data_IF_946082180164
#
_entry.id   IF_946082180164
#
_cell.length_a   1.000
_cell.length_b   1.000
_cell.length_c   1.000
_cell.angle_alpha   90.00
_cell.angle_beta   90.00
_cell.angle_gamma   90.00
#
_symmetry.space_group_name_H-M   'P 1'
#
loop_
_entity.id
_entity.type
_entity.pdbx_description
1 polymer ?
#
# COMPACT_ATOMS: atom_id res chain seq x y z
N UNK A 1 -24.28 -5.91 -47.78
CA UNK A 1 -25.20 -6.68 -47.49
C UNK A 1 -24.62 -7.64 -45.78
N UNK A 2 -25.32 -6.89 -45.04
CA UNK A 2 -24.41 -7.49 -43.12
C UNK A 2 -24.72 -9.00 -43.37
N UNK A 3 -23.21 -9.56 -42.80
CA UNK A 3 -23.42 -10.58 -42.75
C UNK A 3 -24.04 -10.98 -41.49
N UNK A 4 -24.49 -12.71 -41.11
CA UNK A 4 -25.25 -13.05 -40.34
C UNK A 4 -24.69 -12.49 -39.00
N UNK A 5 -23.40 -12.58 -39.15
CA UNK A 5 -23.00 -12.39 -37.52
C UNK A 5 -23.03 -10.48 -36.68
N UNK A 6 -22.99 -10.17 -37.61
CA UNK A 6 -22.84 -8.31 -37.98
C UNK A 6 -24.27 -8.07 -36.95
N UNK A 7 -25.15 -9.17 -37.56
CA UNK A 7 -26.77 -8.72 -37.24
C UNK A 7 -27.17 -9.90 -36.13
N UNK A 8 -26.04 -11.15 -35.85
CA UNK A 8 -26.11 -11.34 -34.36
C UNK A 8 -25.64 -10.44 -32.95
N UNK A 9 -24.58 -9.61 -33.60
CA UNK A 9 -23.79 -9.01 -32.97
C UNK A 9 -24.98 -7.45 -32.05
N UNK A 10 -25.29 -7.04 -33.41
CA UNK A 10 -26.63 -5.82 -33.08
C UNK A 10 -27.68 -6.78 -32.46
N UNK A 11 -28.17 -8.22 -32.62
CA UNK A 11 -29.07 -8.14 -31.77
C UNK A 11 -28.81 -8.61 -29.99
N UNK A 12 -27.73 -9.13 -29.82
CA UNK A 12 -26.90 -8.95 -28.68
C UNK A 12 -26.65 -7.21 -27.85
N UNK A 13 -26.58 -6.48 -28.73
CA UNK A 13 -25.90 -5.21 -28.05
C UNK A 13 -27.45 -4.73 -27.60
N UNK A 14 -28.68 -4.88 -28.02
CA UNK A 14 -29.82 -4.10 -28.21
C UNK A 14 -30.75 -5.04 -27.01
N UNK A 15 -29.86 -6.43 -27.03
CA UNK A 15 -30.66 -7.36 -25.66
C UNK A 15 -30.28 -7.16 -24.07
N UNK A 16 -28.77 -6.85 -24.69
CA UNK A 16 -27.82 -5.73 -23.57
C UNK A 16 -28.00 -4.75 -22.97
N UNK A 17 -28.56 -3.83 -23.79
CA UNK A 17 -29.39 -2.51 -23.32
C UNK A 17 -30.17 -2.88 -22.70
N UNK A 18 -31.24 -3.60 -22.66
CA UNK A 18 -32.77 -3.21 -22.48
C UNK A 18 -32.19 -4.82 -21.02
N UNK A 19 -31.41 -5.23 -21.12
CA UNK A 19 -31.02 -6.71 -19.73
C UNK A 19 -30.29 -5.14 -18.62
N UNK A 20 -29.23 -4.21 -18.54
CA UNK A 20 -28.49 -3.79 -18.00
C UNK A 20 -28.74 -2.32 -17.95
N UNK A 21 -29.40 -1.80 -18.98
CA UNK A 21 -29.32 0.22 -18.61
C UNK A 21 -30.05 0.36 -17.45
N UNK A 22 -30.21 1.85 -17.44
CA UNK A 22 -30.79 1.92 -16.47
C UNK A 22 -32.04 1.96 -16.19
N UNK A 23 -32.95 1.81 -17.38
CA UNK A 23 -34.41 1.60 -17.39
C UNK A 23 -34.62 -0.17 -18.08
N UNK A 24 -33.69 -0.84 -17.79
CA UNK A 24 -34.03 -1.85 -17.81
C UNK A 24 -35.44 -2.93 -17.66
N UNK A 25 -35.77 -3.60 -18.87
CA UNK A 25 -36.85 -3.70 -18.99
C UNK A 25 -37.23 -5.18 -19.57
N UNK A 26 -35.91 -5.93 -19.65
CA UNK A 26 -35.58 -7.60 -19.86
C UNK A 26 -36.47 -8.47 -19.40
N UNK A 27 -36.59 -8.31 -17.94
CA UNK A 27 -37.03 -9.14 -17.00
C UNK A 27 -38.68 -9.45 -17.06
N UNK A 28 -39.27 -8.30 -17.81
CA UNK A 28 -40.82 -8.61 -18.16
C UNK A 28 -40.60 -9.64 -19.31
N UNK A 29 -40.15 -10.11 -20.30
CA UNK A 29 -39.72 -10.45 -21.40
C UNK A 29 -38.65 -11.78 -21.36
N UNK A 30 -39.14 -13.52 -20.41
CA UNK A 30 -38.74 -14.55 -20.73
C UNK A 30 -38.12 -15.04 -21.89
N UNK A 31 -38.88 -14.88 -23.20
CA UNK A 31 -37.78 -15.35 -24.39
C UNK A 31 -37.07 -14.43 -24.41
N UNK A 32 -36.84 -12.69 -24.40
CA UNK A 32 -35.81 -12.12 -24.53
C UNK A 32 -34.70 -12.22 -23.77
N UNK A 33 -35.12 -12.82 -22.52
CA UNK A 33 -34.16 -13.16 -21.64
C UNK A 33 -32.80 -14.43 -22.14
N UNK A 34 -33.72 -15.86 -22.39
CA UNK A 34 -33.41 -16.73 -22.91
C UNK A 34 -33.03 -16.53 -24.31
N UNK A 35 -33.03 -15.67 -25.57
CA UNK A 35 -32.32 -15.06 -26.35
C UNK A 35 -30.72 -14.50 -25.91
N UNK A 36 -31.00 -13.15 -25.16
CA UNK A 36 -30.08 -13.14 -24.83
C UNK A 36 -28.48 -13.67 -23.43
N UNK A 37 -29.12 -14.90 -23.05
CA UNK A 37 -28.66 -16.10 -22.84
C UNK A 37 -27.51 -16.84 -23.85
N UNK A 38 -27.86 -17.17 -24.64
CA UNK A 38 -27.58 -18.39 -26.16
C UNK A 38 -26.79 -17.19 -26.73
N UNK A 39 -26.99 -15.46 -27.17
CA UNK A 39 -25.93 -15.38 -27.49
C UNK A 39 -25.06 -14.69 -26.90
N UNK A 40 -24.95 -14.71 -25.66
CA UNK A 40 -24.01 -14.59 -24.43
C UNK A 40 -23.08 -15.37 -24.52
N UNK A 41 -23.62 -16.78 -24.70
CA UNK A 41 -22.68 -18.19 -24.98
C UNK A 41 -22.09 -18.38 -26.06
N UNK A 42 -22.83 -17.89 -26.93
CA UNK A 42 -22.02 -17.84 -28.46
C UNK A 42 -20.83 -17.01 -28.49
N UNK A 43 -20.88 -15.49 -28.01
CA UNK A 43 -20.02 -14.60 -27.98
C UNK A 43 -19.10 -14.98 -27.02
N UNK A 44 -19.18 -15.55 -25.89
CA UNK A 44 -18.00 -15.92 -25.43
C UNK A 44 -17.17 -17.41 -25.96
N UNK A 45 -18.03 -18.06 -26.91
CA UNK A 45 -17.17 -19.10 -27.47
C UNK A 45 -16.15 -18.51 -28.55
N UNK A 46 -16.41 -17.71 -29.18
CA UNK A 46 -16.30 -16.46 -30.26
C UNK A 46 -14.95 -15.92 -29.85
N UNK A 47 -15.20 -15.54 -28.33
CA UNK A 47 -13.99 -14.59 -27.55
C UNK A 47 -12.63 -15.57 -27.61
N UNK A 48 -12.90 -16.92 -27.04
CA UNK A 48 -12.08 -17.66 -26.63
C UNK A 48 -11.66 -18.35 -27.59
N UNK A 49 -12.05 -18.70 -28.83
CA UNK A 49 -11.57 -18.98 -29.94
C UNK A 49 -10.33 -18.10 -30.33
N UNK A 50 -10.81 -16.34 -30.18
CA UNK A 50 -10.17 -15.84 -30.83
C UNK A 50 -8.73 -15.07 -29.70
N UNK A 51 -9.15 -15.67 -28.79
CA UNK A 51 -7.77 -15.34 -27.77
C UNK A 51 -6.63 -17.06 -27.91
N UNK A 52 -7.43 -18.02 -28.34
CA UNK A 52 -6.41 -19.25 -28.59
C UNK A 52 -6.00 -18.99 -30.17
N UNK A 53 -6.92 -18.39 -30.99
CA UNK A 53 -5.79 -18.11 -32.24
C UNK A 53 -4.61 -17.28 -32.37
N UNK A 54 -4.83 -15.85 -31.05
CA UNK A 54 -3.80 -15.06 -31.08
C UNK A 54 -2.82 -15.79 -30.13
N UNK A 55 -3.24 -16.70 -29.05
CA UNK A 55 -1.91 -17.26 -28.81
C UNK A 55 -1.07 -18.40 -29.37
N UNK A 56 -1.55 -19.46 -30.01
CA UNK A 56 -0.75 -19.85 -31.20
C UNK A 56 0.12 -19.07 -32.44
N UNK A 57 -0.70 -18.16 -33.09
CA UNK A 57 -0.19 -16.87 -33.59
C UNK A 57 1.83 -16.81 -32.93
N UNK A 58 1.46 -16.49 -31.55
CA UNK A 58 2.36 -15.46 -30.54
C UNK A 58 3.46 -17.21 -30.35
N UNK A 59 3.26 -18.17 -30.51
CA UNK A 59 3.74 -19.52 -29.89
C UNK A 59 4.16 -19.89 -31.56
N UNK A 60 4.04 -19.29 -32.68
CA UNK A 60 4.39 -19.83 -34.06
C UNK A 60 5.42 -18.64 -34.21
N UNK A 61 5.64 -17.50 -33.88
CA UNK A 61 6.47 -16.57 -34.38
C UNK A 61 7.64 -16.27 -33.60
N UNK A 62 7.80 -17.56 -32.55
CA UNK A 62 9.49 -17.25 -32.24
C UNK A 62 10.53 -18.59 -33.09
N UNK A 63 10.68 -18.22 -33.86
CA UNK A 63 12.38 -18.44 -34.34
C UNK A 63 12.63 -19.12 -33.12
N UNK A 64 12.91 -20.43 -32.81
CA UNK A 64 13.96 -21.00 -32.09
C UNK A 64 15.10 -20.75 -32.55
N UNK A 65 16.33 -19.63 -31.50
CA UNK A 65 17.54 -19.67 -31.75
C UNK A 65 18.13 -20.78 -31.22
N UNK A 66 18.88 -21.62 -31.86
CA UNK A 66 19.66 -23.09 -31.62
C UNK A 66 20.40 -22.40 -30.43
N UNK A 67 20.21 -22.31 -29.00
CA UNK A 67 20.88 -22.15 -28.20
C UNK A 67 21.89 -23.73 -28.51
N UNK A 68 23.42 -23.45 -29.03
CA UNK A 68 24.16 -25.12 -29.23
C UNK A 68 24.76 -25.20 -28.36
N UNK A 69 24.12 -25.80 -26.82
CA UNK A 69 25.16 -26.32 -26.08
C UNK A 69 24.58 -28.00 -25.80
N UNK A 70 26.05 -28.62 -25.51
CA UNK A 70 26.13 -29.92 -25.89
C UNK A 70 26.12 -30.80 -26.87
N UNK A 71 27.34 -30.93 -27.74
CA UNK A 71 28.61 -31.75 -26.85
C UNK A 71 28.84 -33.42 -27.27
N UNK A 72 30.16 -33.72 -28.37
CA UNK A 72 30.43 -34.62 -28.59
C UNK A 72 31.64 -34.88 -28.80
N UNK A 73 32.56 -35.63 -28.60
CA UNK A 73 34.51 -35.91 -28.38
C UNK A 73 34.53 -35.99 -29.72
N UNK A 74 36.06 -36.05 -29.92
CA UNK A 74 36.80 -36.63 -30.38
C UNK A 74 37.93 -36.44 -31.65
N UNK A 75 39.12 -36.41 -31.33
CA UNK A 75 40.17 -36.76 -32.31
C UNK A 75 40.98 -35.11 -33.25
N UNK A 76 42.19 -34.83 -32.57
CA UNK A 76 43.42 -34.70 -33.06
C UNK A 76 44.56 -33.79 -31.92
N UNK A 77 45.15 -34.46 -31.71
CA UNK A 77 46.79 -33.49 -31.19
C UNK A 77 47.72 -33.75 -32.26
N UNK A 78 48.53 -32.99 -31.99
CA UNK A 78 49.47 -31.51 -31.73
C UNK A 78 49.90 -30.71 -32.44
N UNK A 79 50.05 -29.58 -32.10
CA UNK A 79 51.86 -28.35 -32.89
C UNK A 79 51.51 -27.79 -31.10
N UNK A 80 52.89 -28.05 -30.94
CA UNK A 80 53.71 -27.20 -30.07
C UNK A 80 54.48 -26.32 -31.15
N UNK A 81 54.18 -24.73 -30.42
CA UNK A 81 55.37 -23.98 -30.13
C UNK A 81 55.50 -23.17 -28.96
N UNK A 82 56.64 -23.00 -28.50
CA UNK A 82 57.06 -22.31 -26.81
C UNK A 82 56.55 -21.08 -27.42
N UNK A 83 56.82 -20.32 -25.97
CA UNK A 83 56.85 -18.79 -25.67
C UNK A 83 58.08 -18.13 -25.84
N UNK A 84 57.99 -16.74 -25.95
CA UNK A 84 59.41 -15.88 -25.18
C UNK A 84 58.45 -15.23 -23.97
N UNK A 85 58.65 -15.52 -22.63
CA UNK A 85 59.82 -14.96 -22.12
C UNK A 85 59.48 -13.45 -22.23
N UNK A 86 59.54 -13.00 -20.47
CA UNK A 86 59.62 -11.68 -19.65
C UNK A 86 61.01 -11.29 -19.89
N UNK A 87 60.48 -9.55 -20.50
CA UNK A 87 61.70 -8.69 -20.14
C UNK A 87 61.78 -7.67 -20.10
N UNK A 88 62.38 -7.04 -18.79
CA UNK A 88 61.89 -5.58 -18.52
C UNK A 88 62.54 -4.36 -18.96
N UNK A 89 62.21 -3.14 -18.81
CA UNK A 89 62.66 -1.92 -18.44
C UNK A 89 62.82 -0.67 -19.70
N UNK A 90 62.50 0.01 -18.94
CA UNK A 90 62.53 1.82 -19.51
C UNK A 90 62.14 2.50 -19.97
N UNK A 91 61.90 4.15 -19.46
CA UNK A 91 61.96 5.11 -19.02
C UNK A 91 61.54 6.27 -21.04
N UNK A 92 60.73 6.84 -20.70
CA UNK A 92 60.79 8.41 -20.97
C UNK A 92 60.66 9.27 -22.11
N UNK A 93 59.74 10.11 -22.15
CA UNK A 93 59.89 11.29 -22.95
C UNK A 93 58.73 11.48 -24.11
N UNK A 94 58.09 12.25 -23.97
CA UNK A 94 57.77 13.85 -24.86
C UNK A 94 57.19 13.79 -25.98
N UNK A 95 56.30 14.42 -25.85
CA UNK A 95 55.34 15.81 -26.99
C UNK A 95 54.15 15.17 -27.23
N UNK A 96 52.98 16.37 -26.80
CA UNK A 96 51.97 16.75 -27.88
C UNK A 96 51.98 16.95 -28.64
N UNK A 97 50.88 17.85 -29.20
CA UNK A 97 49.77 17.54 -29.06
C UNK A 97 49.00 17.18 -30.71
N UNK A 98 47.18 16.68 -30.94
CA UNK A 98 46.48 16.99 -31.93
C UNK A 98 45.51 17.63 -31.37
N UNK A 99 44.28 18.69 -31.74
CA UNK A 99 43.54 19.71 -31.37
C UNK A 99 42.52 19.29 -33.10
N UNK A 100 41.74 18.78 -32.99
CA UNK A 100 40.83 20.20 -33.40
C UNK A 100 39.88 20.04 -32.48
N UNK A 101 39.24 21.78 -31.97
CA UNK A 101 38.86 22.55 -33.12
C UNK A 101 37.60 23.25 -32.87
N UNK A 102 37.05 24.61 -32.73
CA UNK A 102 35.50 24.80 -33.38
C UNK A 102 34.26 24.42 -32.19
N UNK A 103 33.08 25.47 -31.99
CA UNK A 103 33.50 26.98 -32.18
C UNK A 103 32.47 27.50 -30.69
N UNK A 104 32.63 28.92 -30.25
CA UNK A 104 31.94 29.26 -29.81
C UNK A 104 30.72 30.27 -29.97
N UNK A 105 30.02 30.32 -29.62
CA UNK A 105 29.03 31.72 -29.62
C UNK A 105 28.46 31.90 -28.19
N UNK A 106 29.07 33.32 -27.82
CA UNK A 106 28.78 33.80 -26.43
C UNK A 106 27.35 34.74 -26.54
N UNK A 107 26.92 34.81 -25.22
CA UNK A 107 26.37 35.98 -24.91
C UNK A 107 25.17 36.87 -25.13
N UNK A 108 24.77 37.37 -24.47
CA UNK A 108 24.60 37.56 -22.86
C UNK A 108 23.53 38.02 -21.38
N UNK A 109 23.94 37.92 -20.56
CA UNK A 109 23.05 38.41 -19.39
C UNK A 109 22.28 39.55 -19.50
N UNK A 110 21.09 40.25 -19.13
CA UNK A 110 20.13 41.25 -18.13
C UNK A 110 19.50 40.86 -17.08
N UNK A 111 19.63 41.33 -15.84
CA UNK A 111 19.26 41.54 -15.03
C UNK A 111 18.36 43.09 -15.18
N UNK A 112 17.64 42.62 -14.10
CA UNK A 112 17.16 44.19 -13.25
C UNK A 112 15.66 43.97 -12.97
N UNK A 113 14.69 43.98 -12.13
CA UNK A 113 13.59 44.59 -11.96
C UNK A 113 12.78 44.22 -10.19
N UNK A 114 13.81 44.49 -9.05
CA UNK A 114 13.26 44.56 -7.97
C UNK A 114 12.21 45.58 -7.78
N UNK A 115 11.33 45.70 -7.16
CA UNK A 115 10.72 46.45 -6.02
C UNK A 115 8.79 45.72 -5.71
N UNK A 116 8.96 46.03 -4.19
CA UNK A 116 7.56 46.56 -3.41
C UNK A 116 6.72 45.19 -2.87
N UNK A 117 7.27 44.41 -1.77
CA UNK A 117 6.04 44.37 -0.43
C UNK A 117 4.62 44.65 -0.26
N UNK A 118 4.37 43.36 0.07
CA UNK A 118 2.92 44.23 0.55
C UNK A 118 2.50 42.35 1.21
N UNK A 119 2.67 42.86 2.65
CA UNK A 119 2.49 41.39 3.68
C UNK A 119 1.55 40.51 3.39
N UNK A 120 1.56 39.73 4.18
CA UNK A 120 0.03 38.23 4.11
C UNK A 120 0.32 37.09 5.08
N UNK A 121 0.96 37.47 6.27
CA UNK A 121 -0.05 36.07 7.07
C UNK A 121 0.17 35.06 7.38
N UNK A 122 1.14 34.13 8.07
CA UNK A 122 1.10 32.38 8.39
C UNK A 122 -0.60 32.55 8.58
N UNK A 123 -1.25 31.31 9.14
CA UNK A 123 -2.24 31.30 9.99
C UNK A 123 -1.27 30.18 10.90
N UNK A 124 -1.15 30.15 12.02
CA UNK A 124 -0.96 29.04 12.96
C UNK A 124 -2.44 28.90 13.82
N UNK A 125 -2.03 27.99 14.04
CA UNK A 125 -3.85 27.29 14.87
C UNK A 125 -4.04 28.10 16.53
N UNK A 126 -5.07 28.67 16.82
CA UNK A 126 -5.59 29.06 17.93
C UNK A 126 -5.04 28.10 18.86
N UNK A 127 -4.07 27.71 20.16
CA UNK A 127 -4.03 27.68 21.00
C UNK A 127 -4.54 29.00 21.88
N UNK A 128 -5.25 28.71 22.89
CA UNK A 128 -5.68 29.67 24.17
C UNK A 128 -5.65 28.96 25.33
N UNK A 129 -4.80 29.36 26.27
CA UNK A 129 -4.32 28.90 27.66
C UNK A 129 -5.82 30.10 28.48
N UNK A 130 -6.57 29.46 29.89
CA UNK A 130 -6.12 30.17 30.74
C UNK A 130 -7.26 31.19 31.00
N UNK A 131 -7.83 30.98 32.04
CA UNK A 131 -8.30 32.14 33.00
C UNK A 131 -9.34 31.39 33.87
N UNK A 132 -8.50 32.06 35.11
CA UNK A 132 -8.87 31.72 36.82
C UNK A 132 -9.88 32.69 37.04
N UNK A 133 -10.45 32.28 38.17
CA UNK A 133 -11.45 32.33 39.35
C UNK A 133 -12.01 33.63 39.11
N UNK A 134 -13.49 33.51 40.20
CA UNK A 134 -14.29 34.89 40.30
C UNK A 134 -15.42 34.15 41.33
N UNK A 135 -15.25 34.40 42.91
CA UNK A 135 -16.42 34.08 43.26
C UNK A 135 -17.77 35.05 43.71
N UNK A 136 -18.96 34.87 43.77
CA UNK A 136 -19.73 35.60 44.58
C UNK A 136 -21.04 34.94 43.99
N UNK A 137 -21.91 34.33 45.04
CA UNK A 137 -22.38 34.76 46.47
C UNK A 137 -23.86 34.85 46.51
N UNK A 138 -24.65 33.96 47.11
CA UNK A 138 -25.71 34.00 48.10
C UNK A 138 -26.04 33.18 48.81
N UNK A 139 -26.41 33.91 49.88
CA UNK A 139 -27.38 33.35 51.59
C UNK A 139 -28.60 33.50 51.44
N UNK A 140 -28.67 32.22 52.56
CA UNK A 140 -30.01 32.25 53.35
C UNK A 140 -31.28 32.24 52.85
N UNK A 141 -32.68 31.67 53.82
CA UNK A 141 -32.46 31.67 54.83
C UNK A 141 -33.18 30.74 55.81
N UNK A 142 -32.95 30.76 57.73
CA UNK A 142 -32.88 29.89 58.38
C UNK A 142 -34.30 29.34 58.87
N UNK A 143 -34.38 28.72 59.62
CA UNK A 143 -35.39 28.30 60.86
C UNK A 143 -34.81 26.85 61.56
N UNK A 144 -34.63 26.59 63.11
CA UNK A 144 -34.89 25.77 63.63
C UNK A 144 -36.19 25.53 63.81
N UNK A 145 -36.72 24.26 64.93
CA UNK A 145 -36.44 23.85 65.99
C UNK A 145 -36.47 22.40 66.41
N UNK A 146 -35.69 22.08 67.32
CA UNK A 146 -36.02 21.14 68.61
C UNK A 146 -36.86 21.30 69.99
N UNK A 147 -36.80 20.09 70.38
CA UNK A 147 -37.78 19.61 71.68
C UNK A 147 -38.88 19.28 71.64
N UNK A 148 -38.66 17.74 72.20
CA UNK A 148 -39.98 17.53 72.91
C UNK A 148 -41.14 16.17 73.08
N UNK A 149 -41.32 15.49 73.46
CA UNK A 149 -42.21 14.60 74.56
C UNK A 149 -42.90 13.58 73.38
N UNK A 150 -43.04 12.28 74.06
CA UNK A 150 -43.97 11.47 74.60
C UNK A 150 -44.42 10.29 73.16
N UNK A 151 -43.73 9.13 74.21
CA UNK A 151 -43.73 8.10 75.24
C UNK A 151 -44.94 7.04 74.63
N UNK A 152 -44.57 6.37 73.88
CA UNK A 152 -45.22 4.51 75.21
C UNK A 152 -44.46 3.30 74.53
N UNK A 153 -44.55 2.43 75.79
CA UNK A 153 -43.92 0.85 76.49
C UNK A 153 -44.76 0.17 75.89
N UNK A 154 -43.35 -0.94 75.74
CA UNK A 154 -43.41 -2.48 75.43
C UNK A 154 -43.02 -2.99 74.58
N UNK A 155 -41.70 -3.51 75.15
CA UNK A 155 -41.14 -5.03 75.08
C UNK A 155 -41.76 -5.95 75.62
N UNK A 156 -41.29 -7.92 75.72
CA UNK A 156 -40.29 -7.99 75.26
C UNK A 156 -41.02 -8.95 74.59
N UNK A 157 -39.83 -10.54 73.61
CA UNK A 157 -39.35 -11.63 72.85
C UNK A 157 -40.40 -12.69 72.24
N UNK A 158 -40.39 -12.91 70.81
CA UNK A 158 -39.76 -14.41 70.48
C UNK A 158 -39.17 -14.28 69.58
N UNK A 159 -38.19 -14.50 69.76
CA UNK A 159 -37.21 -15.92 68.45
C UNK A 159 -37.62 -15.51 66.92
N UNK A 160 -36.65 -15.00 66.46
CA UNK A 160 -35.52 -15.86 65.82
C UNK A 160 -34.19 -15.12 65.42
N UNK A 161 -33.03 -15.26 65.94
CA UNK A 161 -31.87 -14.66 66.07
C UNK A 161 -31.18 -16.15 64.63
N UNK A 162 -31.39 -15.35 63.48
CA UNK A 162 -30.22 -15.87 62.55
C UNK A 162 -29.33 -14.71 62.52
N UNK A 163 -28.31 -15.37 62.84
CA UNK A 163 -27.16 -14.90 62.55
C UNK A 163 -26.67 -14.02 61.15
N UNK A 164 -26.96 -12.71 61.01
CA UNK A 164 -26.84 -11.51 60.43
C UNK A 164 -25.47 -11.76 59.49
N UNK A 165 -25.23 -12.28 58.94
CA UNK A 165 -23.40 -12.44 57.70
C UNK A 165 -23.20 -11.11 58.04
N UNK A 166 -21.67 -10.34 58.78
CA UNK A 166 -21.34 -9.58 58.01
C UNK A 166 -21.19 -9.02 57.20
N UNK A 167 -22.11 -7.83 57.56
CA UNK A 167 -21.76 -7.07 55.77
C UNK A 167 -20.71 -6.23 55.07
N UNK A 168 -19.51 -6.51 55.88
CA UNK A 168 -18.16 -6.13 56.07
C UNK A 168 -17.36 -7.07 55.59
N UNK A 169 -17.93 -8.16 55.49
CA UNK A 169 -16.49 -9.53 54.58
C UNK A 169 -17.03 -9.19 52.97
N UNK A 170 -17.78 -8.35 52.45
CA UNK A 170 -18.34 -8.71 51.06
C UNK A 170 -16.96 -7.73 50.50
N UNK A 171 -16.91 -6.37 51.08
CA UNK A 171 -15.74 -5.53 50.59
C UNK A 171 -14.69 -5.95 49.83
N UNK A 172 -14.06 -6.46 50.23
CA UNK A 172 -12.80 -7.33 49.33
C UNK A 172 -13.17 -8.05 48.47
N UNK A 173 -14.49 -8.75 48.38
CA UNK A 173 -14.33 -9.72 46.79
C UNK A 173 -15.20 -8.48 46.12
N UNK A 174 -15.91 -7.48 46.53
CA UNK A 174 -15.97 -6.86 45.25
C UNK A 174 -15.02 -5.55 44.58
N UNK A 175 -13.67 -5.32 45.77
CA UNK A 175 -12.69 -5.15 45.04
C UNK A 175 -11.59 -6.19 43.83
N UNK A 176 -11.92 -7.42 44.45
CA UNK A 176 -11.10 -8.34 43.85
C UNK A 176 -11.37 -8.32 42.45
N UNK A 177 -13.23 -8.38 42.58
CA UNK A 177 -13.71 -8.18 41.16
C UNK A 177 -13.61 -7.43 40.18
N UNK A 178 -13.87 -5.98 40.52
CA UNK A 178 -13.42 -4.98 40.13
C UNK A 178 -11.62 -5.15 39.25
N UNK A 179 -10.75 -5.41 40.18
CA UNK A 179 -9.37 -5.62 39.06
C UNK A 179 -9.33 -6.80 38.54
N UNK A 180 -10.09 -7.28 38.26
CA UNK A 180 -10.04 -8.72 37.57
C UNK A 180 -10.63 -8.40 36.52
N UNK A 181 -12.15 -7.54 36.84
CA UNK A 181 -13.03 -6.58 35.16
C UNK A 181 -11.64 -6.13 34.35
N UNK A 182 -11.31 -5.05 35.47
CA UNK A 182 -9.92 -3.86 34.26
C UNK A 182 -9.18 -4.72 34.25
N UNK A 183 -8.51 -5.88 34.75
CA UNK A 183 -7.34 -6.95 33.71
C UNK A 183 -8.25 -7.11 32.61
N UNK A 184 -9.20 -8.22 32.64
CA UNK A 184 -9.75 -8.86 31.68
C UNK A 184 -9.84 -7.39 30.55
N UNK A 185 -10.26 -6.05 30.64
CA UNK A 185 -10.90 -5.30 29.81
C UNK A 185 -9.52 -5.14 29.28
N UNK A 186 -8.41 -4.44 29.83
CA UNK A 186 -6.96 -4.29 29.55
C UNK A 186 -6.88 -5.31 28.79
N UNK A 187 -6.51 -6.97 29.17
CA UNK A 187 -6.35 -8.19 28.08
C UNK A 187 -6.91 -7.59 26.83
N UNK A 188 -8.57 -7.47 26.77
CA UNK A 188 -9.17 -7.41 25.61
C UNK A 188 -8.93 -6.24 24.93
N UNK A 189 -8.54 -5.19 25.11
CA UNK A 189 -8.16 -4.29 24.75
C UNK A 189 -7.01 -4.32 23.51
N UNK A 190 -5.54 -4.89 24.52
CA UNK A 190 -4.96 -5.22 24.18
C UNK A 190 -4.62 -6.41 23.01
N UNK A 191 -5.28 -7.32 23.08
CA UNK A 191 -5.16 -8.27 22.03
C UNK A 191 -6.32 -7.76 20.63
N UNK A 192 -7.41 -7.00 21.05
CA UNK A 192 -7.84 -6.47 19.88
C UNK A 192 -6.84 -5.45 19.08
N UNK A 193 -6.22 -4.88 19.37
CA UNK A 193 -4.88 -4.30 19.24
C UNK A 193 -3.76 -4.77 17.91
N UNK A 194 -3.76 -6.19 18.80
CA UNK A 194 -2.36 -6.81 18.20
C UNK A 194 -3.13 -7.91 16.67
N UNK A 195 -4.58 -8.01 17.16
CA UNK A 195 -5.28 -8.48 15.80
C UNK A 195 -5.52 -7.34 14.91
N UNK A 196 -5.18 -6.16 15.19
CA UNK A 196 -5.15 -5.29 13.95
C UNK A 196 -3.83 -5.05 12.77
N UNK A 197 -3.24 -5.23 13.93
CA UNK A 197 -1.74 -5.38 13.26
C UNK A 197 -1.08 -6.65 12.98
N UNK A 198 -1.75 -8.04 12.99
CA UNK A 198 -1.65 -8.71 12.47
C UNK A 198 -1.36 -9.19 11.14
N UNK A 199 -0.20 -9.65 10.75
CA UNK A 199 0.49 -9.69 9.44
C UNK A 199 1.75 -8.24 8.98
N UNK A 200 1.45 -7.23 10.00
CA UNK A 200 2.69 -6.29 9.80
C UNK A 200 3.83 -7.14 10.15
N UNK A 201 4.83 -6.74 9.31
CA UNK A 201 6.16 -7.18 9.02
C UNK A 201 7.30 -6.44 9.39
N UNK A 202 6.67 -4.95 8.86
CA UNK A 202 7.83 -3.58 9.19
C UNK A 202 7.27 -1.86 8.95
N UNK A 203 7.20 -1.50 9.24
CA UNK A 203 7.32 0.51 8.95
C UNK A 203 8.48 0.72 8.38
N UNK A 204 8.37 1.47 7.29
CA UNK A 204 9.50 2.11 6.55
C UNK A 204 9.32 3.35 6.59
N UNK A 205 10.67 4.65 7.09
CA UNK A 205 10.46 5.98 7.45
C UNK A 205 10.84 6.88 5.40
N UNK A 206 10.75 7.71 5.77
CA UNK A 206 11.43 8.05 4.82
C UNK A 206 12.43 8.21 5.40
N UNK A 207 13.72 8.22 4.05
CA UNK A 207 15.32 7.91 4.06
C UNK A 207 15.04 8.92 2.59
N UNK A 208 16.38 10.09 2.82
CA UNK A 208 16.18 11.58 1.88
C UNK A 208 17.64 10.83 1.48
N UNK A 209 18.41 10.26 2.12
CA UNK A 209 19.78 9.86 1.05
C UNK A 209 19.66 8.00 0.16
N UNK A 210 18.15 7.74 0.08
CA UNK A 210 17.42 6.58 -0.64
C UNK A 210 18.14 6.46 -2.00
N UNK A 211 18.38 6.38 -3.03
CA UNK A 211 18.72 5.71 -4.07
C UNK A 211 17.22 5.93 -5.17
N UNK A 212 17.20 7.32 -5.86
CA UNK A 212 16.64 7.61 -6.93
C UNK A 212 16.55 7.41 -7.96
N UNK A 213 16.08 6.17 -8.98
CA UNK A 213 15.63 5.78 -10.18
C UNK A 213 15.60 7.27 -11.43
N UNK A 214 16.62 8.53 -11.29
CA UNK A 214 16.46 9.20 -12.24
C UNK A 214 16.30 9.12 -13.53
N UNK A 215 16.69 8.09 -13.76
CA UNK A 215 16.56 7.92 -15.56
C UNK A 215 15.72 6.87 -16.06
N UNK A 216 14.74 5.74 -14.97
CA UNK A 216 13.64 5.44 -15.52
C UNK A 216 12.30 6.32 -15.26
N UNK A 217 12.38 6.96 -14.16
CA UNK A 217 11.37 7.81 -13.53
C UNK A 217 11.96 9.20 -13.33
N UNK A 218 12.33 9.77 -14.05
CA UNK A 218 12.91 11.47 -13.93
C UNK A 218 13.01 12.00 -12.03
N UNK A 219 13.76 13.00 -12.41
CA UNK A 219 14.17 13.27 -11.19
C UNK A 219 12.95 13.12 -9.89
N UNK A 220 13.52 13.08 -9.05
CA UNK A 220 12.18 13.34 -7.56
C UNK A 220 11.51 14.87 -7.55
N UNK A 221 10.25 15.32 -7.51
CA UNK A 221 9.21 16.65 -7.31
C UNK A 221 9.50 16.68 -6.05
N UNK A 222 8.58 17.94 -5.66
CA UNK A 222 8.57 19.11 -4.42
C UNK A 222 7.97 17.92 -3.05
N UNK A 223 7.24 17.05 -3.70
CA UNK A 223 6.30 15.96 -2.86
C UNK A 223 6.94 14.33 -2.90
N UNK A 224 8.02 14.42 -3.45
CA UNK A 224 8.23 13.04 -3.83
C UNK A 224 8.83 12.45 -2.15
N UNK A 225 8.45 11.26 -2.05
CA UNK A 225 9.04 10.18 -1.09
C UNK A 225 10.15 9.40 -1.40
N UNK A 226 11.03 9.01 -1.03
CA UNK A 226 11.74 7.61 -0.83
C UNK A 226 11.98 7.06 0.76
N UNK A 227 11.97 5.76 1.09
CA UNK A 227 11.63 5.28 2.10
C UNK A 227 12.97 4.43 2.22
N UNK A 228 12.76 3.77 3.23
CA UNK A 228 14.25 2.98 3.97
C UNK A 228 14.28 1.92 2.83
N UNK A 229 15.10 1.58 3.09
CA UNK A 229 14.81 0.00 1.48
C UNK A 229 14.43 -1.37 2.66
N UNK A 230 13.96 -1.76 2.07
CA UNK A 230 13.00 -3.18 2.76
C UNK A 230 14.05 -4.58 2.41
N UNK A 231 14.93 -5.19 2.69
CA UNK A 231 15.32 -6.33 1.88
C UNK A 231 15.53 -6.59 0.78
N UNK A 232 16.67 -5.28 0.36
CA UNK A 232 16.87 -5.24 -1.24
C UNK A 232 15.71 -4.38 -1.88
N UNK A 233 14.40 -4.31 -1.67
CA UNK A 233 13.16 -3.57 -2.00
C UNK A 233 13.19 -1.80 -1.98
N UNK A 234 13.50 -1.08 -3.20
CA UNK A 234 13.50 0.22 -2.59
C UNK A 234 11.60 0.49 -2.98
N UNK A 235 11.26 1.34 -1.93
CA UNK A 235 10.18 1.93 -2.00
C UNK A 235 10.09 3.68 -2.54
N UNK A 236 8.93 4.04 -3.12
CA UNK A 236 8.97 5.09 -3.38
C UNK A 236 7.81 6.12 -3.91
N UNK A 237 7.47 7.28 -3.21
CA UNK A 237 6.31 7.62 -3.29
C UNK A 237 6.71 9.08 -4.35
N UNK A 238 5.54 9.90 -5.50
CA UNK A 238 5.77 10.40 -6.23
C UNK A 238 4.13 11.13 -6.36
N UNK A 239 3.78 11.86 -6.37
CA UNK A 239 2.40 12.94 -6.64
C UNK A 239 3.02 12.37 -8.69
N UNK A 240 1.35 12.19 -8.92
CA UNK A 240 1.01 12.02 -10.28
C UNK A 240 -0.52 12.40 -10.62
N UNK A 241 -0.55 13.59 -11.51
CA UNK A 241 -2.02 13.97 -11.87
C UNK A 241 -2.02 12.73 -12.92
N UNK A 242 -3.49 12.54 -12.17
CA UNK A 242 -4.60 11.11 -12.53
C UNK A 242 -5.45 11.78 -13.18
N UNK A 243 -6.02 11.27 -14.47
CA UNK A 243 -7.79 11.37 -14.81
C UNK A 243 -7.07 13.04 -16.11
N UNK A 244 -8.41 13.52 -15.49
CA UNK A 244 -8.32 14.97 -16.68
C UNK A 244 -7.69 15.61 -15.69
N UNK A 245 -6.76 15.62 -14.78
CA UNK A 245 -6.69 16.51 -14.21
C UNK A 245 -7.18 17.43 -12.89
N UNK A 246 -8.63 17.20 -12.79
CA UNK A 246 -9.21 18.27 -12.28
C UNK A 246 -9.41 17.51 -10.80
N UNK A 247 -8.69 16.31 -10.16
CA UNK A 247 -8.52 15.98 -8.94
C UNK A 247 -7.27 16.35 -7.85
N UNK A 248 -6.34 17.26 -8.54
CA UNK A 248 -4.83 17.43 -7.79
C UNK A 248 -3.95 16.07 -8.16
N UNK A 249 -2.93 16.26 -7.83
CA UNK A 249 -2.27 14.73 -7.85
C UNK A 249 -2.25 13.94 -6.76
N UNK A 250 -2.41 12.81 -7.19
CA UNK A 250 -2.45 11.85 -6.26
C UNK A 250 -0.67 11.10 -5.77
N UNK A 251 -0.41 10.50 -4.44
CA UNK A 251 0.87 9.98 -4.58
C UNK A 251 0.34 8.64 -5.06
N UNK A 252 1.36 8.59 -5.46
CA UNK A 252 2.06 6.52 -5.94
C UNK A 252 2.91 6.20 -5.41
N UNK A 253 2.52 5.15 -5.12
CA UNK A 253 3.41 3.92 -4.34
C UNK A 253 4.00 3.25 -5.00
N UNK A 254 5.49 2.81 -5.54
CA UNK A 254 5.83 2.34 -6.47
C UNK A 254 7.15 1.32 -5.69
N UNK A 255 7.40 0.01 -5.71
CA UNK A 255 8.28 -0.93 -5.56
C UNK A 255 9.00 -1.28 -6.41
N UNK A 256 10.34 -1.16 -5.96
CA UNK A 256 11.31 -2.07 -6.90
C UNK A 256 12.60 -2.58 -6.44
N UNK A 257 12.67 -3.99 -7.16
CA UNK A 257 13.77 -4.56 -7.04
C UNK A 257 15.15 -4.29 -7.39
N UNK A 258 16.16 -4.14 -6.83
CA UNK A 258 17.67 -3.68 -6.98
C UNK A 258 17.70 -2.15 -6.62
N UNK A 259 19.05 -1.58 -6.23
CA UNK A 259 19.59 -0.18 -6.51
C UNK A 259 20.16 0.13 -7.62
N UNK A 260 20.43 1.49 -7.83
CA UNK A 260 20.92 1.95 -9.12
C UNK A 260 20.13 1.65 -10.28
N UNK A 261 21.64 1.73 -11.53
CA UNK A 261 21.33 1.83 -12.90
C UNK A 261 20.37 1.07 -13.67
N UNK A 262 19.77 0.08 -13.28
CA UNK A 262 18.54 -1.00 -13.40
C UNK A 262 18.06 -1.68 -12.47
N UNK A 263 16.57 -0.66 -11.87
CA UNK A 263 16.04 -1.25 -11.01
C UNK A 263 14.62 -1.95 -11.66
N UNK A 264 14.17 -2.73 -11.28
CA UNK A 264 12.97 -3.60 -11.70
C UNK A 264 11.56 -3.42 -10.84
N UNK A 265 10.71 -2.79 -11.91
CA UNK A 265 9.68 -2.63 -11.46
C UNK A 265 8.78 -3.74 -10.92
N UNK A 266 8.78 -3.58 -9.21
CA UNK A 266 7.27 -5.15 -8.93
C UNK A 266 6.59 -4.96 -8.81
N UNK A 267 5.48 -3.45 -8.64
CA UNK A 267 4.25 -2.91 -8.54
C UNK A 267 4.26 -1.23 -8.08
N UNK A 268 3.20 -1.81 -8.18
CA UNK A 268 2.55 -0.35 -7.39
C UNK A 268 1.10 0.38 -8.04
N UNK A 269 0.54 1.28 -7.39
CA UNK A 269 -0.83 2.03 -7.35
C UNK A 269 -0.47 3.06 -6.55
N UNK A 270 -1.24 4.45 -7.35
CA UNK A 270 -1.56 5.25 -7.07
C UNK A 270 -3.10 5.45 -5.81
N UNK A 271 -3.17 6.45 -5.01
CA UNK A 271 -3.69 6.79 -4.28
C UNK A 271 -5.34 7.02 -4.94
N UNK A 272 -6.15 7.26 -4.03
CA UNK A 272 -7.93 7.68 -4.92
C UNK A 272 -8.57 8.39 -3.88
N UNK A 273 -8.65 9.24 -3.85
CA UNK A 273 -9.29 10.13 -2.68
C UNK A 273 -8.93 9.28 -1.19
N UNK A 274 -9.53 9.08 -0.34
CA UNK A 274 -9.23 8.23 0.99
C UNK A 274 -8.74 7.26 0.54
N UNK A 275 -8.98 6.42 -0.23
CA UNK A 275 -7.87 5.16 -0.49
C UNK A 275 -6.45 5.34 -0.31
N UNK A 276 -5.49 5.15 0.27
CA UNK A 276 -3.84 5.51 -0.04
C UNK A 276 -3.66 4.63 -0.95
N UNK A 277 -2.01 5.57 -1.50
CA UNK A 277 -1.59 4.65 -2.33
C UNK A 277 -1.17 3.39 -1.79
N UNK A 278 -0.91 2.03 -3.10
CA UNK A 278 0.03 1.00 -1.87
C UNK A 278 0.29 0.10 -3.44
N UNK A 279 0.94 -0.86 -2.59
CA UNK A 279 1.71 -1.82 -3.48
C UNK A 279 1.59 -3.15 -3.29
N UNK A 280 1.10 -3.93 -4.17
CA UNK A 280 1.41 -5.47 -3.70
C UNK A 280 2.03 -6.35 -4.73
N UNK A 281 2.42 -7.71 -3.39
CA UNK A 281 3.67 -8.32 -4.90
C UNK A 281 3.60 -9.47 -4.11
N UNK A 282 4.08 -10.52 -4.30
CA UNK A 282 4.30 -12.10 -4.48
C UNK A 282 5.39 -12.12 -4.52
N UNK A 283 6.03 -12.97 -3.46
CA UNK A 283 7.59 -13.20 -3.37
C UNK A 283 7.92 -14.08 -4.43
N UNK A 284 8.59 -14.22 -5.37
CA UNK A 284 9.02 -14.80 -6.75
C UNK A 284 10.16 -15.01 -6.80
N UNK A 285 10.71 -15.85 -7.57
CA UNK A 285 12.08 -16.26 -7.62
C UNK A 285 13.09 -15.25 -8.07
N UNK A 286 12.39 -14.35 -8.70
CA UNK A 286 12.94 -13.05 -9.08
C UNK A 286 13.28 -11.79 -8.17
N UNK A 287 12.95 -12.29 -7.33
CA UNK A 287 12.79 -11.41 -6.00
C UNK A 287 14.62 -11.18 -5.36
N UNK A 288 14.93 -9.95 -4.73
CA UNK A 288 16.41 -10.11 -4.04
C UNK A 288 16.47 -11.17 -2.75
N UNK A 289 17.71 -11.76 -2.87
CA UNK A 289 18.14 -12.68 -2.09
C UNK A 289 17.69 -12.41 -0.54
N UNK A 290 18.04 -11.55 -0.33
CA UNK A 290 17.63 -10.83 1.10
C UNK A 290 16.13 -10.63 2.05
N UNK A 291 15.26 -10.72 0.63
CA UNK A 291 13.65 -10.56 0.42
C UNK A 291 13.46 -12.48 0.58
N UNK A 292 13.82 -13.61 -0.10
CA UNK A 292 13.55 -14.42 0.03
C UNK A 292 13.71 -15.29 1.03
N UNK A 293 15.34 -14.97 1.47
CA UNK A 293 15.33 -15.41 2.76
C UNK A 293 14.62 -15.58 4.16
N UNK A 294 14.03 -14.11 4.15
CA UNK A 294 13.08 -13.66 5.15
C UNK A 294 11.64 -14.14 4.68
N UNK A 295 11.54 -14.58 3.79
CA UNK A 295 10.06 -14.51 2.96
C UNK A 295 10.24 -15.25 2.32
N UNK A 296 9.32 -16.74 2.65
CA UNK A 296 9.69 -18.06 1.43
C UNK A 296 8.63 -17.82 0.13
N UNK A 297 9.14 -18.55 -1.02
CA UNK A 297 8.57 -18.02 -2.26
C UNK A 297 6.78 -18.20 -2.23
N UNK A 298 6.18 -17.46 -2.88
CA UNK A 298 4.64 -17.58 -2.38
C UNK A 298 4.08 -16.65 -1.72
N UNK A 299 4.64 -15.90 -0.73
CA UNK A 299 4.37 -14.92 0.01
C UNK A 299 4.20 -14.19 -0.73
N UNK A 300 2.45 -13.01 -0.17
CA UNK A 300 2.32 -12.36 -0.48
C UNK A 300 2.77 -11.17 0.19
N UNK A 301 3.09 -9.77 -0.53
CA UNK A 301 3.67 -8.51 0.27
C UNK A 301 2.58 -7.61 0.03
N UNK A 302 2.11 -6.91 1.17
CA UNK A 302 1.19 -5.59 0.37
C UNK A 302 1.92 -4.02 1.33
N UNK A 303 2.56 -2.83 0.57
CA UNK A 303 2.60 -2.11 0.98
C UNK A 303 1.69 -0.80 1.27
N UNK A 304 1.81 -0.68 2.14
CA UNK A 304 0.30 1.00 1.98
C UNK A 304 0.99 2.29 2.94
N UNK A 305 1.14 3.20 1.67
CA UNK A 305 1.58 4.67 2.42
C UNK A 305 0.39 5.14 3.62
N UNK A 306 1.41 5.61 4.66
CA UNK A 306 0.31 6.47 5.87
C UNK A 306 1.33 7.52 5.92
N UNK A 307 1.22 9.08 5.15
CA UNK A 307 1.77 9.90 5.32
C UNK A 307 2.95 9.54 5.36
N UNK A 308 3.95 9.82 5.82
CA UNK A 308 5.16 9.68 5.54
C UNK A 308 5.81 8.43 6.04
N UNK A 309 5.26 7.83 6.47
CA UNK A 309 5.59 6.15 6.70
C UNK A 309 4.59 5.18 5.56
N UNK A 310 5.15 3.80 5.18
CA UNK A 310 4.73 2.98 4.06
C UNK A 310 4.62 1.85 5.52
N UNK A 311 3.62 1.07 5.98
CA UNK A 311 3.34 -0.28 6.11
C UNK A 311 3.63 -1.18 5.57
N UNK A 312 4.27 -2.49 5.60
CA UNK A 312 4.52 -3.72 5.04
C UNK A 312 3.86 -4.42 6.09
N UNK A 313 3.26 -5.51 5.18
CA UNK A 313 2.38 -6.40 5.77
C UNK A 313 2.81 -7.53 4.87
N UNK A 314 2.83 -8.47 5.42
CA UNK A 314 3.00 -10.34 5.14
C UNK A 314 2.19 -11.11 4.72
N UNK A 315 1.73 -11.78 3.75
CA UNK A 315 0.93 -13.10 4.49
C UNK A 315 1.65 -14.32 3.59
N UNK A 316 1.31 -15.39 4.40
CA UNK A 316 2.07 -16.76 3.85
C UNK A 316 1.40 -17.41 2.74
N UNK A 317 2.34 -18.27 1.83
CA UNK A 317 1.50 -18.70 0.49
C UNK A 317 0.77 -19.58 1.01
N UNK A 318 -0.98 -19.28 1.19
CA UNK A 318 -2.25 -19.44 1.16
C UNK A 318 -2.65 -20.63 -0.50
N UNK A 319 -2.65 -21.96 -0.38
CA UNK A 319 -3.36 -22.36 -1.31
C UNK A 319 -4.45 -21.65 -1.59
N UNK A 320 -4.86 -21.07 -2.40
CA UNK A 320 -6.44 -20.26 -3.40
C UNK A 320 -6.15 -21.55 -4.14
N UNK A 321 -7.21 -22.45 -3.19
CA UNK A 321 -8.09 -23.11 -4.32
C UNK A 321 -8.72 -22.26 -5.23
N UNK A 322 -9.01 -22.17 -6.26
CA UNK A 322 -9.53 -21.67 -6.87
C UNK A 322 -11.42 -22.10 -6.86
N UNK A 323 -11.82 -21.23 -6.85
CA UNK A 323 -13.17 -21.81 -5.99
C UNK A 323 -14.00 -22.14 -7.67
N UNK A 324 -14.99 -23.07 -8.21
CA UNK A 324 -15.56 -22.96 -9.08
C UNK A 324 -16.51 -22.14 -9.63
#
# INVERSE_FOLDING_TARGET
>A
MSTPTDSSRDELAELRRRAYARDADILDDPAALARLGELEKQAAAASAANVAASARVSTNGGTPRRSAFDGDEDVAEPQAIAPPASEETDAAAAADPIAPDRDEHGSPAEALGADDLASGTVPTPPASAGASAGASGRVGPAADPGSDAGGDVVDPDAVENAPGRPWWRRTPVVWAASVVVAMLVGVGLTVLVQTMEAGRVGVLGVDPDADWPEEVWGGPTEDSLAFESFYGLSVLSQPQVTGDGTQGAVPCLIVFSGVGDNPSYLGGACGAGPFPAQAALVVGRQAPSELRERFAEGTALQFVLDGEQVHVYAREPGIVEPTP
#
